data_IF_533843220790
#
_entry.id   IF_533843220790
#
_cell.length_a   1.000
_cell.length_b   1.000
_cell.length_c   1.000
_cell.angle_alpha   90.00
_cell.angle_beta   90.00
_cell.angle_gamma   90.00
#
_symmetry.space_group_name_H-M   'P 1'
#
loop_
_entity.id
_entity.type
_entity.pdbx_description
1 polymer ?
#
# COMPACT_ATOMS: atom_id res chain seq x y z
N UNK A 1 27.87 -44.38 48.54
CA UNK A 1 27.12 -43.93 47.28
C UNK A 1 26.67 -42.53 47.47
N UNK A 2 27.15 -42.00 46.60
CA UNK A 2 26.99 -40.98 45.78
C UNK A 2 27.03 -40.99 44.49
N UNK A 3 25.34 -40.40 43.97
CA UNK A 3 25.17 -40.33 42.56
C UNK A 3 25.44 -38.75 41.99
N UNK A 4 26.30 -38.80 41.56
CA UNK A 4 26.66 -37.57 39.86
C UNK A 4 25.50 -37.51 39.27
N UNK A 5 24.56 -36.65 39.18
CA UNK A 5 23.45 -35.91 38.19
C UNK A 5 24.23 -35.78 37.01
N UNK A 6 24.12 -36.07 35.83
CA UNK A 6 24.31 -35.47 34.36
C UNK A 6 23.26 -34.50 33.95
N UNK A 7 23.69 -33.09 34.27
CA UNK A 7 23.11 -32.37 33.54
C UNK A 7 22.71 -32.06 32.11
N UNK A 8 21.58 -32.20 31.26
CA UNK A 8 21.67 -32.62 29.78
C UNK A 8 21.29 -30.98 29.25
N UNK A 9 22.34 -30.16 28.59
CA UNK A 9 22.27 -29.29 28.00
C UNK A 9 21.20 -29.31 26.91
N UNK A 10 19.96 -28.38 27.31
CA UNK A 10 18.91 -27.94 25.98
C UNK A 10 19.96 -27.21 25.41
N UNK A 11 20.15 -27.50 23.97
CA UNK A 11 20.20 -27.12 23.10
C UNK A 11 19.27 -26.58 22.31
N UNK A 12 19.01 -25.17 23.08
CA UNK A 12 18.15 -24.03 22.23
C UNK A 12 18.36 -23.77 20.63
N UNK A 13 17.47 -24.43 20.03
CA UNK A 13 17.39 -24.35 18.63
C UNK A 13 17.29 -22.42 18.44
N UNK A 14 18.32 -22.34 17.84
CA UNK A 14 18.45 -20.36 17.65
C UNK A 14 16.58 -20.67 17.13
N UNK A 15 15.78 -19.72 17.14
CA UNK A 15 14.62 -19.40 16.29
C UNK A 15 14.75 -18.37 15.21
N UNK A 16 14.95 -19.03 13.95
CA UNK A 16 15.38 -17.97 12.89
C UNK A 16 13.87 -17.12 13.02
N UNK A 17 14.34 -15.64 13.35
CA UNK A 17 13.26 -14.65 13.20
C UNK A 17 12.42 -14.39 12.24
N UNK A 18 11.15 -15.14 12.91
CA UNK A 18 10.07 -14.71 11.78
C UNK A 18 10.07 -13.57 10.77
N UNK A 19 10.00 -13.57 9.92
CA UNK A 19 10.04 -11.90 9.63
C UNK A 19 8.55 -11.48 9.17
N UNK A 20 7.83 -12.32 8.99
CA UNK A 20 6.12 -12.19 9.36
C UNK A 20 5.90 -11.74 10.30
N UNK A 21 6.00 -12.08 11.57
CA UNK A 21 5.28 -11.38 12.78
C UNK A 21 6.34 -10.05 13.11
N UNK A 22 7.80 -10.21 12.98
CA UNK A 22 8.76 -8.55 13.11
C UNK A 22 8.04 -7.62 12.32
N UNK A 23 7.18 -7.81 10.89
CA UNK A 23 6.83 -6.86 10.29
C UNK A 23 5.48 -6.60 10.81
N UNK A 24 4.32 -7.73 10.72
CA UNK A 24 3.32 -7.50 11.62
C UNK A 24 3.36 -6.61 12.83
N UNK A 25 4.38 -6.71 13.84
CA UNK A 25 4.38 -6.29 14.73
C UNK A 25 4.84 -4.94 14.63
N UNK A 26 5.71 -4.32 14.02
CA UNK A 26 6.20 -3.25 13.35
C UNK A 26 4.75 -2.22 13.07
N UNK A 27 4.14 -2.88 12.05
CA UNK A 27 3.10 -2.57 11.62
C UNK A 27 1.93 -2.34 12.98
N UNK A 28 1.30 -3.56 13.58
CA UNK A 28 0.76 -2.77 14.75
C UNK A 28 1.64 -1.97 15.49
N UNK A 29 2.50 -1.67 15.63
CA UNK A 29 2.69 -1.09 17.11
C UNK A 29 2.87 0.71 16.15
N UNK A 30 2.70 0.93 14.95
CA UNK A 30 2.79 2.27 14.65
C UNK A 30 1.48 2.51 14.81
N UNK A 31 0.16 1.36 14.37
CA UNK A 31 -1.19 1.67 14.29
C UNK A 31 -1.25 2.14 15.86
N UNK A 32 -1.02 1.50 16.89
CA UNK A 32 -1.44 1.10 18.68
C UNK A 32 -1.15 2.86 18.78
N UNK A 33 0.08 3.65 18.05
CA UNK A 33 0.43 4.76 18.52
C UNK A 33 -0.65 5.91 17.32
N UNK A 34 -1.44 5.10 17.03
CA UNK A 34 -2.56 6.44 15.70
C UNK A 34 -2.47 6.81 14.34
N UNK A 35 -0.92 5.73 14.25
CA UNK A 35 -0.37 5.94 13.17
C UNK A 35 -0.57 5.25 12.12
N UNK A 36 -0.99 5.24 11.12
CA UNK A 36 -1.21 4.51 9.91
C UNK A 36 0.05 4.78 8.46
N UNK A 37 0.43 3.53 8.86
CA UNK A 37 2.03 4.02 7.71
C UNK A 37 1.95 4.31 6.19
N UNK A 38 0.32 4.24 5.43
CA UNK A 38 -0.19 4.58 4.38
C UNK A 38 -0.89 6.10 4.73
N UNK A 39 -1.04 6.50 5.49
CA UNK A 39 -1.64 7.62 5.95
C UNK A 39 -0.34 8.89 6.50
N UNK A 40 0.07 9.50 5.87
CA UNK A 40 0.86 10.93 6.29
C UNK A 40 1.73 11.27 7.41
N UNK A 41 2.55 11.96 7.69
CA UNK A 41 2.65 12.70 6.76
C UNK A 41 4.30 12.84 5.88
N UNK A 42 3.45 12.92 4.38
CA UNK A 42 5.01 12.84 3.70
C UNK A 42 5.09 14.02 3.48
N UNK A 43 4.92 15.09 4.34
CA UNK A 43 5.79 16.34 4.75
C UNK A 43 7.19 16.62 5.52
N UNK A 44 8.18 16.20 4.63
CA UNK A 44 9.27 16.77 4.78
C UNK A 44 10.40 16.19 3.83
N UNK A 45 9.65 15.51 2.62
CA UNK A 45 10.51 15.44 1.36
C UNK A 45 10.09 16.56 0.26
N UNK A 46 11.55 16.98 -0.52
CA UNK A 46 11.36 18.12 -1.20
C UNK A 46 10.06 17.73 -2.70
N UNK A 47 10.20 15.78 -2.89
CA UNK A 47 9.08 15.52 -3.71
C UNK A 47 8.01 14.95 -3.34
N UNK A 48 7.02 15.78 -4.09
CA UNK A 48 5.24 15.28 -4.34
C UNK A 48 5.53 14.06 -3.63
N UNK A 49 4.68 13.67 -3.45
CA UNK A 49 4.03 11.95 -2.72
C UNK A 49 3.89 10.74 -4.05
N UNK A 50 4.50 9.96 -3.85
CA UNK A 50 4.64 8.72 -4.74
C UNK A 50 4.55 7.52 -4.47
N UNK A 51 4.52 6.25 -4.81
CA UNK A 51 5.18 5.17 -4.35
C UNK A 51 6.52 5.06 -4.50
N UNK A 52 7.19 4.33 -3.74
CA UNK A 52 8.45 4.55 -3.89
C UNK A 52 9.06 3.71 -4.78
N UNK A 53 10.45 4.05 -5.37
CA UNK A 53 11.26 3.67 -6.89
C UNK A 53 12.28 3.02 -6.36
N UNK A 54 12.73 1.82 -7.07
CA UNK A 54 14.08 1.63 -7.14
C UNK A 54 14.93 2.48 -8.16
N UNK A 55 15.79 3.19 -7.24
CA UNK A 55 16.14 4.31 -7.73
C UNK A 55 17.24 4.17 -9.22
N UNK A 56 17.73 2.60 -9.29
CA UNK A 56 18.75 2.55 -10.67
C UNK A 56 17.72 1.85 -11.86
N UNK A 57 16.59 1.37 -11.35
CA UNK A 57 15.75 0.81 -12.34
C UNK A 57 14.39 1.30 -12.66
N UNK A 58 13.88 2.36 -12.24
CA UNK A 58 12.38 2.97 -11.96
C UNK A 58 11.65 2.56 -11.54
N UNK A 59 11.95 1.18 -11.43
CA UNK A 59 10.55 0.22 -11.07
C UNK A 59 10.05 0.82 -9.54
N UNK A 60 8.67 0.94 -9.45
CA UNK A 60 7.63 1.07 -8.52
C UNK A 60 7.91 -0.29 -7.50
N UNK A 61 8.53 -0.26 -6.19
CA UNK A 61 7.90 -0.97 -5.02
C UNK A 61 6.75 -1.51 -4.78
N UNK A 62 6.28 -2.90 -4.02
CA UNK A 62 4.95 -3.54 -4.31
C UNK A 62 5.00 -3.91 -2.95
N UNK A 63 3.81 -3.94 -2.95
CA UNK A 63 3.21 -4.64 -1.49
C UNK A 63 3.56 -4.01 -1.05
N UNK A 64 4.13 -5.02 0.84
CA UNK A 64 4.38 -4.36 2.06
C UNK A 64 5.42 -3.97 1.93
N UNK A 65 6.37 -3.90 0.37
CA UNK A 65 7.51 -2.61 0.75
C UNK A 65 7.57 -1.78 0.61
N UNK A 66 6.46 -1.13 0.22
CA UNK A 66 5.38 0.24 -0.33
C UNK A 66 5.08 0.69 1.27
N UNK A 67 4.85 -0.49 2.54
CA UNK A 67 4.61 0.22 3.81
C UNK A 67 5.76 0.39 4.47
N UNK A 68 6.94 -0.79 4.62
CA UNK A 68 7.83 -0.69 4.76
C UNK A 68 8.38 0.58 4.78
N UNK A 69 8.90 1.14 3.35
CA UNK A 69 9.56 2.18 3.20
C UNK A 69 9.32 3.28 3.76
N UNK A 70 7.80 3.75 3.50
CA UNK A 70 6.95 4.90 3.77
C UNK A 70 7.15 5.06 5.34
N UNK A 71 6.96 3.87 6.23
CA UNK A 71 7.16 4.02 7.40
C UNK A 71 8.51 4.17 8.05
N UNK A 72 9.51 3.78 7.10
CA UNK A 72 11.32 4.05 7.39
C UNK A 72 11.36 5.15 6.90
N UNK A 73 11.22 6.47 5.96
CA UNK A 73 10.92 7.73 5.66
C UNK A 73 10.40 8.45 6.90
N UNK A 74 10.30 8.01 8.04
CA UNK A 74 9.43 8.82 9.67
C UNK A 74 10.64 8.53 10.41
N UNK A 75 11.35 7.23 10.36
CA UNK A 75 12.23 6.96 11.35
C UNK A 75 14.03 6.82 10.54
N UNK A 76 14.70 7.83 11.16
CA UNK A 76 15.48 8.19 10.59
C UNK A 76 16.77 6.43 11.11
N UNK A 77 17.17 6.02 10.53
CA UNK A 77 18.33 5.06 10.46
C UNK A 77 17.81 3.41 11.31
N UNK A 78 18.43 2.76 9.67
CA UNK A 78 18.00 1.29 10.11
C UNK A 78 19.17 0.37 9.37
N UNK A 79 20.64 0.56 10.06
CA UNK A 79 21.53 -0.31 9.23
C UNK A 79 21.27 -2.13 10.17
N UNK A 80 21.27 -3.41 9.61
CA UNK A 80 21.10 -4.47 10.13
C UNK A 80 22.32 -5.30 8.85
N UNK A 81 23.52 -6.06 9.31
CA UNK A 81 24.29 -6.84 8.57
C UNK A 81 23.81 -8.15 9.31
N UNK A 82 23.48 -9.04 7.79
CA UNK A 82 23.25 -10.37 8.18
C UNK A 82 24.83 -11.25 7.84
N UNK A 83 24.96 -12.08 9.06
CA UNK A 83 25.87 -13.19 8.81
C UNK A 83 25.47 -14.42 7.79
N UNK A 84 26.46 -14.61 6.96
CA UNK A 84 25.73 -15.70 5.85
C UNK A 84 25.56 -17.42 6.36
N UNK A 85 24.57 -18.00 6.25
CA UNK A 85 24.66 -19.54 6.41
C UNK A 85 24.41 -20.13 4.80
N UNK A 86 25.37 -20.83 4.50
CA UNK A 86 25.24 -22.17 2.87
C UNK A 86 23.76 -23.34 3.67
N UNK A 87 23.28 -23.59 2.76
CA UNK A 87 22.60 -25.09 2.78
C UNK A 87 22.50 -25.86 1.70
N UNK A 88 23.41 -26.81 1.69
CA UNK A 88 23.16 -28.08 0.60
C UNK A 88 21.93 -28.74 1.22
N UNK A 89 21.37 -28.82 0.14
CA UNK A 89 19.94 -29.97 -0.03
C UNK A 89 19.43 -29.79 -1.43
N UNK A 90 19.52 -30.55 -1.90
CA UNK A 90 18.25 -30.96 -3.10
C UNK A 90 17.21 -30.38 -3.98
N UNK A 91 17.14 -29.89 -5.15
CA UNK A 91 16.62 -28.49 -5.35
C UNK A 91 15.35 -29.09 -5.59
N UNK A 92 14.55 -28.51 -4.74
CA UNK A 92 13.20 -28.08 -3.91
C UNK A 92 12.94 -26.55 -3.88
N UNK A 93 12.14 -26.21 -5.22
CA UNK A 93 11.64 -25.07 -4.62
C UNK A 93 10.72 -24.47 -3.34
N UNK A 94 11.50 -24.37 -2.45
CA UNK A 94 10.92 -23.85 -1.17
C UNK A 94 10.58 -22.14 -1.14
N UNK A 95 9.13 -21.61 -0.83
CA UNK A 95 9.07 -20.53 -0.94
C UNK A 95 10.05 -20.04 0.36
N UNK A 96 10.79 -18.82 -0.26
CA UNK A 96 11.68 -18.17 1.18
C UNK A 96 11.53 -16.80 0.77
N UNK A 97 11.04 -16.12 2.25
CA UNK A 97 11.26 -14.49 2.28
C UNK A 97 12.59 -14.31 2.17
N UNK A 98 13.21 -13.29 1.21
CA UNK A 98 14.39 -12.56 1.24
C UNK A 98 14.51 -11.05 1.88
N UNK A 99 15.12 -11.25 2.49
CA UNK A 99 15.62 -9.51 2.85
C UNK A 99 16.49 -9.09 2.22
N UNK A 100 16.57 -7.59 2.13
CA UNK A 100 17.39 -6.63 1.30
C UNK A 100 17.40 -5.07 2.04
N UNK A 101 18.87 -4.63 2.33
CA UNK A 101 19.03 -3.42 3.07
C UNK A 101 19.21 -2.59 1.70
N UNK A 102 18.12 -1.55 1.86
CA UNK A 102 18.05 -0.32 0.46
C UNK A 102 18.44 1.09 1.63
N UNK A 103 18.59 2.06 0.99
CA UNK A 103 18.96 3.16 1.59
C UNK A 103 17.97 4.29 0.51
N UNK A 104 18.04 5.36 1.06
CA UNK A 104 17.03 6.49 0.48
C UNK A 104 18.49 7.15 -0.10
N UNK A 105 17.93 7.73 -1.82
CA UNK A 105 18.80 8.52 -2.13
C UNK A 105 19.49 9.47 -1.29
N UNK A 106 19.26 10.31 -0.53
CA UNK A 106 19.52 11.04 0.63
C UNK A 106 20.40 10.54 1.42
N UNK A 107 20.07 9.29 1.98
CA UNK A 107 21.05 9.32 2.79
C UNK A 107 22.62 8.43 2.06
N UNK A 108 22.72 8.67 0.74
CA UNK A 108 24.04 8.51 -0.08
C UNK A 108 24.73 9.47 -0.94
N UNK A 109 25.82 10.11 -0.35
CA UNK A 109 26.90 11.27 -1.07
C UNK A 109 27.53 10.41 -2.68
N UNK A 110 27.63 11.16 -3.35
CA UNK A 110 28.63 11.31 -4.83
C UNK A 110 27.15 10.47 -5.92
N UNK A 111 25.67 10.45 -5.47
CA UNK A 111 25.04 10.03 -6.79
C UNK A 111 25.17 10.55 -7.89
N UNK A 112 24.96 9.87 -9.02
CA UNK A 112 24.61 11.09 -10.63
C UNK A 112 23.61 12.12 -10.32
N UNK A 113 23.63 12.97 -11.00
CA UNK A 113 22.33 14.05 -10.58
C UNK A 113 21.44 13.41 -11.47
N UNK A 114 20.93 12.47 -11.94
CA UNK A 114 19.72 11.99 -12.72
C UNK A 114 19.08 10.85 -11.53
N UNK A 115 19.72 10.48 -10.60
CA UNK A 115 19.49 10.13 -9.54
C UNK A 115 18.99 10.74 -8.65
N UNK A 116 19.38 11.59 -8.34
CA UNK A 116 19.29 12.55 -7.13
C UNK A 116 18.45 14.14 -7.35
N UNK A 117 18.10 14.59 -9.01
CA UNK A 117 17.46 15.12 -9.21
C UNK A 117 15.80 15.08 -9.13
N UNK A 118 15.31 15.92 -8.36
CA UNK A 118 14.01 15.96 -7.94
C UNK A 118 13.32 16.13 -9.24
N UNK A 119 12.20 15.27 -9.50
CA UNK A 119 11.21 15.21 -10.47
C UNK A 119 10.47 16.50 -10.52
N UNK A 120 10.29 16.85 -11.86
CA UNK A 120 9.63 18.06 -12.08
C UNK A 120 8.17 18.39 -11.23
N UNK A 121 8.31 18.97 -10.49
CA UNK A 121 6.79 18.88 -9.76
C UNK A 121 5.29 18.65 -10.78
N UNK A 122 4.89 18.19 -10.93
CA UNK A 122 2.88 18.56 -11.52
C UNK A 122 2.96 19.84 -11.19
N UNK A 123 2.33 20.51 -12.19
CA UNK A 123 1.49 21.89 -11.82
C UNK A 123 0.43 21.43 -11.00
N UNK A 124 0.49 22.52 -9.61
CA UNK A 124 -0.59 22.03 -9.38
C UNK A 124 -2.37 21.94 -9.71
N UNK A 125 -2.14 23.08 -10.29
CA UNK A 125 -3.91 22.56 -11.36
C UNK A 125 -4.05 21.67 -12.20
N UNK A 126 -3.30 21.01 -12.38
CA UNK A 126 -3.07 19.31 -13.29
C UNK A 126 -3.12 18.19 -11.96
N UNK A 127 -3.32 18.24 -11.27
CA UNK A 127 -3.55 17.35 -9.79
C UNK A 127 -5.29 16.66 -10.43
N UNK A 128 -5.95 17.86 -9.84
CA UNK A 128 -7.26 17.19 -9.75
C UNK A 128 -8.13 17.10 -11.00
N UNK A 129 -7.28 17.58 -12.18
CA UNK A 129 -8.04 17.11 -13.69
C UNK A 129 -7.63 15.75 -13.77
N UNK A 130 -6.00 15.63 -13.50
CA UNK A 130 -5.51 13.93 -13.91
C UNK A 130 -6.16 12.96 -12.98
N UNK A 131 -6.90 13.39 -11.70
CA UNK A 131 -7.45 12.50 -10.89
C UNK A 131 -8.54 12.47 -11.75
N UNK A 132 -9.57 13.14 -12.29
CA UNK A 132 -11.18 13.32 -12.89
C UNK A 132 -10.88 12.31 -13.93
N UNK A 133 -9.64 12.41 -15.06
CA UNK A 133 -9.46 12.09 -15.98
C UNK A 133 -9.44 10.40 -15.80
N UNK A 134 -8.11 10.17 -14.93
CA UNK A 134 -8.39 8.63 -14.16
C UNK A 134 -9.75 7.76 -14.17
N UNK A 135 -10.46 8.64 -13.07
CA UNK A 135 -11.89 8.36 -12.20
C UNK A 135 -13.00 7.70 -13.53
N UNK A 136 -12.83 8.69 -14.31
CA UNK A 136 -13.96 8.72 -15.74
C UNK A 136 -12.98 7.34 -16.72
N UNK A 137 -11.56 7.45 -16.98
CA UNK A 137 -11.16 6.20 -17.68
C UNK A 137 -11.51 4.47 -16.92
N UNK A 138 -11.98 4.62 -15.85
CA UNK A 138 -12.04 3.92 -15.63
C UNK A 138 -13.36 2.88 -15.66
N UNK A 139 -14.33 3.47 -16.53
CA UNK A 139 -15.60 3.37 -16.83
C UNK A 139 -16.35 2.02 -15.53
N UNK A 140 -16.37 2.69 -14.16
CA UNK A 140 -16.72 2.55 -13.08
C UNK A 140 -17.98 3.30 -13.22
N UNK A 141 -19.83 2.50 -12.68
CA UNK A 141 -21.01 3.34 -13.27
C UNK A 141 -20.68 4.44 -11.39
N UNK A 142 -19.81 5.56 -11.53
CA UNK A 142 -20.23 6.40 -10.41
C UNK A 142 -21.36 6.80 -10.12
N UNK A 143 -22.09 6.88 -9.46
CA UNK A 143 -23.48 7.81 -8.76
C UNK A 143 -22.89 8.69 -7.77
N UNK A 144 -23.21 10.10 -7.94
CA UNK A 144 -23.06 11.02 -6.92
C UNK A 144 -24.46 11.23 -5.95
N UNK A 145 -24.54 11.13 -4.78
CA UNK A 145 -25.86 11.40 -4.40
C UNK A 145 -25.92 10.93 -3.01
N UNK A 146 -27.07 10.91 -2.20
CA UNK A 146 -26.82 10.53 -0.79
C UNK A 146 -26.11 11.21 0.32
N UNK A 147 -25.94 10.40 1.68
CA UNK A 147 -25.29 10.89 2.79
C UNK A 147 -24.09 9.45 2.43
N UNK A 148 -24.01 8.96 2.23
CA UNK A 148 -22.69 7.57 2.20
C UNK A 148 -21.97 7.12 0.94
N UNK A 149 -21.12 6.56 1.18
CA UNK A 149 -20.48 5.95 0.34
C UNK A 149 -20.30 4.63 0.33
N UNK A 150 -20.54 4.04 -0.65
CA UNK A 150 -20.56 2.50 -0.53
C UNK A 150 -19.60 1.93 -2.32
N UNK A 151 -19.38 0.67 -2.33
CA UNK A 151 -19.75 -0.10 -3.87
C UNK A 151 -20.95 -1.40 -3.38
N UNK A 152 -21.59 -1.34 -4.62
CA UNK A 152 -22.71 -2.49 -4.54
C UNK A 152 -22.18 -3.41 -5.53
N UNK A 153 -21.80 -4.85 -4.38
CA UNK A 153 -21.30 -5.75 -5.63
C UNK A 153 -22.57 -6.31 -6.77
N UNK A 154 -23.59 -6.11 -5.96
CA UNK A 154 -24.74 -7.03 -7.16
C UNK A 154 -25.40 -6.69 -7.78
N UNK A 155 -25.23 -5.21 -8.06
CA UNK A 155 -25.46 -4.02 -9.09
C UNK A 155 -24.10 -3.43 -10.11
N UNK A 156 -23.16 -3.79 -9.07
CA UNK A 156 -21.86 -3.20 -9.85
C UNK A 156 -21.73 -1.55 -10.25
N UNK A 157 -22.39 -0.84 -8.55
CA UNK A 157 -22.02 0.29 -9.09
C UNK A 157 -21.21 0.98 -7.66
N UNK A 158 -21.42 1.87 -7.63
CA UNK A 158 -20.07 2.62 -6.71
C UNK A 158 -21.22 4.23 -6.50
N UNK A 159 -21.59 4.16 -4.69
CA UNK A 159 -21.88 5.51 -4.75
C UNK A 159 -21.25 6.35 -4.07
N UNK A 160 -21.20 7.72 -4.05
CA UNK A 160 -20.60 8.65 -2.96
C UNK A 160 -21.26 9.88 -2.76
N UNK A 161 -21.02 10.60 -1.73
CA UNK A 161 -21.80 11.75 -1.67
C UNK A 161 -21.20 12.69 -2.48
N UNK A 162 -22.02 13.78 -2.37
CA UNK A 162 -21.05 15.02 -3.37
C UNK A 162 -20.00 15.46 -2.86
N UNK A 163 -19.39 16.49 -3.63
CA UNK A 163 -18.24 17.10 -3.16
C UNK A 163 -18.04 18.40 -2.02
N UNK A 164 -19.16 18.90 -2.14
CA UNK A 164 -19.51 19.89 -1.09
C UNK A 164 -20.23 19.14 -0.07
N UNK A 165 -20.17 17.87 -0.01
CA UNK A 165 -20.32 16.97 1.45
C UNK A 165 -18.93 16.89 2.33
N UNK A 166 -18.06 16.96 1.87
CA UNK A 166 -16.69 16.68 2.37
C UNK A 166 -16.11 18.74 2.85
N UNK A 167 -15.90 18.94 4.51
CA UNK A 167 -15.49 19.66 4.54
C UNK A 167 -14.23 20.23 4.20
N UNK A 168 -13.22 19.27 3.52
CA UNK A 168 -11.92 19.30 2.49
C UNK A 168 -12.24 18.73 1.81
N UNK A 169 -12.96 19.12 0.28
CA UNK A 169 -12.92 18.27 -0.98
C UNK A 169 -11.55 17.71 -1.58
N UNK A 170 -10.74 17.80 -1.19
CA UNK A 170 -9.62 16.60 -1.21
C UNK A 170 -9.42 15.07 -0.95
N UNK A 171 -10.23 15.26 0.16
CA UNK A 171 -10.89 13.89 0.75
C UNK A 171 -12.28 12.91 -0.30
N UNK A 172 -12.89 13.87 -0.67
CA UNK A 172 -13.72 13.34 -1.72
C UNK A 172 -13.10 12.44 -2.54
N UNK A 173 -11.87 12.25 -3.23
CA UNK A 173 -10.76 11.47 -4.31
C UNK A 173 -10.64 10.57 -3.29
N UNK A 174 -9.98 10.57 -2.24
CA UNK A 174 -9.83 9.70 -1.35
C UNK A 174 -10.90 8.56 -1.12
N UNK A 175 -12.21 9.13 -0.76
CA UNK A 175 -13.50 8.10 -1.25
C UNK A 175 -13.62 7.43 -2.16
N UNK A 176 -13.61 8.36 -3.14
CA UNK A 176 -13.73 7.80 -4.53
C UNK A 176 -12.82 6.40 -4.48
N UNK A 177 -11.68 6.68 -4.40
CA UNK A 177 -10.65 5.69 -5.14
C UNK A 177 -10.64 4.14 -3.82
N UNK A 178 -11.06 4.65 -2.66
CA UNK A 178 -11.44 3.44 -1.86
C UNK A 178 -12.64 2.72 -2.11
N UNK A 179 -13.56 3.01 -3.21
CA UNK A 179 -15.21 2.58 -3.30
C UNK A 179 -14.53 2.14 -4.62
N UNK A 180 -13.51 2.71 -5.45
CA UNK A 180 -12.83 2.08 -6.46
C UNK A 180 -11.97 0.86 -5.72
N UNK A 181 -11.56 0.70 -4.75
CA UNK A 181 -10.93 -0.48 -4.38
C UNK A 181 -11.64 -1.55 -4.53
N UNK A 182 -13.12 -1.12 -3.78
CA UNK A 182 -13.52 -2.63 -3.42
C UNK A 182 -14.07 -2.80 -4.95
N UNK A 183 -14.72 -1.85 -5.67
CA UNK A 183 -15.30 -2.03 -7.03
C UNK A 183 -13.76 -2.97 -7.84
N UNK A 184 -12.46 -2.85 -8.13
CA UNK A 184 -11.83 -3.74 -8.75
C UNK A 184 -12.31 -4.77 -8.22
N UNK A 185 -12.42 -5.76 -7.04
CA UNK A 185 -12.46 -6.61 -6.75
C UNK A 185 -13.81 -7.68 -7.14
N UNK A 186 -14.69 -7.14 -8.12
CA UNK A 186 -15.43 -7.56 -8.61
C UNK A 186 -15.40 -8.54 -9.32
N UNK A 187 -16.05 -10.12 -9.64
CA UNK A 187 -15.91 -11.20 -10.42
C UNK A 187 -15.60 -11.03 -11.48
N UNK A 188 -16.15 -9.80 -12.52
CA UNK A 188 -15.46 -9.22 -13.53
C UNK A 188 -13.98 -8.80 -13.73
N UNK A 189 -13.20 -8.84 -12.39
CA UNK A 189 -12.18 -7.90 -12.77
C UNK A 189 -10.77 -8.53 -11.73
N UNK A 190 -10.79 -8.00 -10.63
CA UNK A 190 -9.32 -9.05 -9.93
C UNK A 190 -10.43 -10.14 -8.93
N UNK A 191 -11.92 -10.27 -9.04
CA UNK A 191 -12.16 -11.21 -8.68
C UNK A 191 -11.68 -11.77 -7.32
N UNK A 192 -12.13 -11.07 -5.98
CA UNK A 192 -11.72 -11.11 -4.90
C UNK A 192 -12.40 -11.31 -3.77
N UNK A 193 -11.82 -12.00 -2.76
CA UNK A 193 -12.91 -12.45 -1.65
C UNK A 193 -13.71 -10.89 -0.89
N UNK A 194 -14.99 -10.67 -1.66
CA UNK A 194 -15.71 -9.78 -0.78
C UNK A 194 -16.41 -10.10 -0.09
N UNK A 195 -16.90 -11.66 0.27
CA UNK A 195 -17.35 -12.00 1.37
C UNK A 195 -16.82 -11.14 2.50
N UNK A 196 -18.29 -11.82 4.03
CA UNK A 196 -17.97 -11.92 5.20
C UNK A 196 -18.99 -10.35 5.33
N UNK A 197 -19.26 -10.26 7.21
CA UNK A 197 -20.13 -9.39 7.37
C UNK A 197 -19.53 -8.20 7.90
N UNK A 198 -19.52 -7.46 8.88
CA UNK A 198 -18.87 -6.07 9.44
C UNK A 198 -18.14 -7.09 10.44
N UNK A 199 -17.26 -6.38 10.55
CA UNK A 199 -16.64 -6.72 11.76
C UNK A 199 -15.92 -8.42 11.67
N UNK A 200 -15.81 -8.95 10.82
CA UNK A 200 -15.31 -10.36 10.40
C UNK A 200 -13.98 -10.05 9.95
N UNK A 201 -12.77 -11.28 9.97
CA UNK A 201 -11.65 -11.08 9.34
C UNK A 201 -11.48 -10.97 8.00
N UNK A 202 -12.40 -11.58 7.30
CA UNK A 202 -12.61 -11.72 5.73
C UNK A 202 -13.00 -10.25 5.31
N UNK A 203 -14.41 -9.46 6.24
CA UNK A 203 -14.38 -8.12 5.63
C UNK A 203 -13.64 -7.27 5.58
N UNK A 204 -12.88 -7.38 7.44
CA UNK A 204 -11.60 -6.37 7.71
C UNK A 204 -10.65 -6.52 6.59
N UNK A 205 -10.29 -7.45 5.98
CA UNK A 205 -9.23 -7.67 5.12
C UNK A 205 -9.28 -6.67 3.54
N UNK A 206 -10.40 -6.87 3.65
CA UNK A 206 -10.65 -6.25 2.26
C UNK A 206 -11.04 -4.60 2.38
N UNK A 207 -11.22 -4.56 3.17
CA UNK A 207 -11.28 -2.58 4.12
C UNK A 207 -10.04 -2.42 3.66
N UNK A 208 -9.03 -3.23 4.08
CA UNK A 208 -7.29 -2.65 3.95
C UNK A 208 -7.20 -2.86 2.86
N UNK A 209 -7.68 -4.17 2.01
CA UNK A 209 -7.21 -3.76 0.44
C UNK A 209 -7.90 -2.49 -0.36
N UNK A 210 -9.05 -2.18 0.26
CA UNK A 210 -9.51 -0.83 -0.14
C UNK A 210 -8.58 0.26 -0.28
N UNK A 211 -8.53 0.49 1.30
CA UNK A 211 -7.08 1.64 2.05
C UNK A 211 -6.36 2.37 1.46
N UNK A 212 -5.43 0.88 1.56
CA UNK A 212 -4.62 0.44 0.72
C UNK A 212 -4.83 0.81 -0.65
N UNK A 213 -5.53 0.64 -1.67
CA UNK A 213 -5.55 0.40 -2.73
C UNK A 213 -5.81 2.65 -2.99
N UNK A 214 -6.51 3.27 -2.20
CA UNK A 214 -6.75 4.59 -2.21
C UNK A 214 -5.27 5.44 -2.34
N UNK A 215 -4.99 4.54 -0.97
CA UNK A 215 -3.55 5.66 -0.86
C UNK A 215 -2.22 5.44 -1.96
N UNK A 216 -2.28 4.11 -2.64
CA UNK A 216 -1.22 3.68 -2.90
C UNK A 216 -1.81 4.64 -4.71
N UNK A 217 -3.21 4.96 -5.03
CA UNK A 217 -3.42 5.59 -5.97
C UNK A 217 -3.08 6.96 -6.44
N UNK A 218 -3.87 7.72 -4.77
CA UNK A 218 -3.50 8.98 -4.25
C UNK A 218 -2.28 9.61 -4.57
N UNK A 219 -1.30 8.35 -3.79
CA UNK A 219 0.24 8.48 -3.83
C UNK A 219 0.85 9.05 -5.52
N UNK A 220 0.16 8.11 -6.22
CA UNK A 220 0.56 8.36 -7.58
C UNK A 220 0.16 9.46 -8.36
N UNK A 221 -0.98 10.16 -8.09
CA UNK A 221 -1.82 11.05 -8.58
C UNK A 221 -0.96 12.38 -7.92
N UNK A 222 -0.02 12.66 -6.72
CA UNK A 222 0.42 12.98 -5.68
C UNK A 222 -1.37 14.36 -5.59
N UNK A 223 -1.66 13.31 -4.20
CA UNK A 223 -2.95 14.61 -3.91
C UNK A 223 -2.92 13.52 -2.43
N UNK A 224 -2.84 14.63 -1.80
CA UNK A 224 -2.91 14.57 -0.35
C UNK A 224 -3.89 14.48 0.29
N UNK A 225 -4.77 13.94 1.25
CA UNK A 225 -5.92 13.88 1.22
C UNK A 225 -5.98 14.15 3.25
N UNK A 226 -6.47 14.83 3.77
CA UNK A 226 -6.30 15.37 5.38
C UNK A 226 -6.64 13.47 6.02
N UNK A 227 -5.85 13.15 7.18
CA UNK A 227 -5.91 12.00 8.08
C UNK A 227 -7.26 12.53 8.14
N UNK A 228 -8.42 10.69 8.58
CA UNK A 228 -8.82 10.74 9.76
C UNK A 228 -8.83 9.71 10.57
N UNK A 229 -9.07 9.93 11.90
CA UNK A 229 -8.73 8.98 12.76
C UNK A 229 -10.11 8.00 12.60
N UNK A 230 -9.77 6.47 12.42
CA UNK A 230 -10.83 5.46 12.61
C UNK A 230 -10.71 4.83 13.76
N UNK A 231 -12.67 4.49 13.19
CA UNK A 231 -12.85 3.99 14.76
C UNK A 231 -12.61 2.21 14.46
N UNK A 232 -12.03 1.95 13.03
CA UNK A 232 -12.08 0.56 13.29
C UNK A 232 -9.98 0.16 13.10
N UNK A 233 -9.52 0.72 13.74
CA UNK A 233 -8.03 0.77 14.27
C UNK A 233 -8.00 -0.44 15.20
N UNK A 234 -8.65 -0.36 15.82
CA UNK A 234 -8.52 -1.75 17.58
C UNK A 234 -8.93 -3.06 16.20
N UNK A 235 -10.31 -3.12 16.07
CA UNK A 235 -10.03 -3.88 14.96
C UNK A 235 -9.10 -4.83 13.61
N UNK A 236 -8.68 -3.78 13.02
CA UNK A 236 -7.39 -4.27 12.89
C UNK A 236 -6.20 -4.80 13.34
N UNK A 237 -5.98 -4.01 14.38
CA UNK A 237 -4.99 -4.62 15.09
C UNK A 237 -5.24 -5.95 15.83
N UNK A 238 -6.14 -6.45 16.08
CA UNK A 238 -6.76 -7.78 16.40
C UNK A 238 -6.45 -9.19 15.57
N UNK A 239 -6.75 -8.47 14.33
CA UNK A 239 -6.85 -9.15 13.07
C UNK A 239 -5.06 -9.62 12.91
N UNK A 240 -4.77 -8.27 12.68
CA UNK A 240 -2.91 -8.42 12.64
C UNK A 240 -2.08 -9.14 13.52
N UNK A 241 -2.68 -9.28 14.75
CA UNK A 241 -2.26 -10.23 15.79
C UNK A 241 -2.66 -11.75 15.37
N UNK A 242 -3.75 -11.66 15.32
CA UNK A 242 -4.12 -12.83 14.90
C UNK A 242 -3.36 -13.88 13.73
N UNK A 243 -3.43 -13.31 12.74
CA UNK A 243 -2.71 -13.49 11.34
C UNK A 243 -1.36 -12.30 10.81
N UNK A 244 -0.20 -13.09 11.21
CA UNK A 244 1.18 -12.49 10.79
C UNK A 244 1.01 -12.03 9.84
N UNK A 245 0.41 -12.93 8.56
CA UNK A 245 0.32 -12.88 7.20
C UNK A 245 -0.66 -11.82 6.52
N UNK A 246 -1.77 -11.57 7.16
CA UNK A 246 -2.66 -10.66 6.52
C UNK A 246 -2.78 -9.07 6.08
N UNK A 247 -1.50 -8.51 6.83
CA UNK A 247 -0.92 -6.99 5.89
C UNK A 247 -0.19 -7.60 4.71
N UNK A 248 0.74 -8.65 4.70
CA UNK A 248 1.21 -9.12 3.24
C UNK A 248 0.24 -9.26 1.94
N UNK A 249 -0.90 -9.72 2.66
CA UNK A 249 -1.77 -10.30 1.65
C UNK A 249 -2.19 -8.61 0.77
N UNK A 250 -3.22 -8.18 2.12
CA UNK A 250 -3.83 -7.04 1.83
C UNK A 250 -2.63 -6.10 0.87
N UNK A 251 -2.01 -5.89 1.47
CA UNK A 251 -0.70 -4.83 0.41
C UNK A 251 -0.17 -5.39 -1.31
N UNK A 252 -0.02 -6.69 -1.26
CA UNK A 252 -0.25 -7.71 -2.48
C UNK A 252 -1.38 -7.35 -2.97
N UNK A 253 -2.37 -7.19 -2.53
CA UNK A 253 -3.67 -7.12 -2.99
C UNK A 253 -4.01 -5.79 -3.31
N UNK A 254 -3.76 -4.92 -2.87
CA UNK A 254 -4.19 -3.13 -2.96
C UNK A 254 -2.87 -2.91 -4.00
N UNK A 255 -1.96 -3.52 -4.33
CA UNK A 255 -1.04 -3.34 -5.56
C UNK A 255 -1.48 -3.78 -6.73
N UNK A 256 -2.16 -5.15 -6.99
CA UNK A 256 -2.82 -5.42 -7.44
C UNK A 256 -3.79 -4.44 -8.12
N UNK A 257 -5.11 -4.05 -7.23
CA UNK A 257 -5.92 -3.10 -7.26
C UNK A 257 -5.53 -1.61 -7.54
N UNK A 258 -4.54 -1.49 -7.10
CA UNK A 258 -3.75 -0.01 -7.52
C UNK A 258 -3.27 -0.04 -9.19
N UNK A 259 -2.50 -0.79 -9.38
CA UNK A 259 -1.80 -1.48 -10.89
C UNK A 259 -2.98 -1.35 -12.04
N UNK A 260 -4.03 -2.13 -11.26
CA UNK A 260 -5.38 -2.11 -12.37
C UNK A 260 -5.82 -0.55 -12.90
N UNK A 261 -6.11 0.00 -11.76
CA UNK A 261 -6.75 1.26 -11.98
C UNK A 261 -5.92 2.31 -12.46
N UNK A 262 -4.52 2.73 -12.23
CA UNK A 262 -3.60 3.28 -12.88
C UNK A 262 -3.25 2.84 -14.30
N UNK A 263 -3.83 1.33 -14.68
CA UNK A 263 -3.37 1.09 -16.48
C UNK A 263 -4.08 1.69 -17.31
N UNK A 264 -5.17 2.24 -16.74
CA UNK A 264 -6.37 3.00 -17.18
C UNK A 264 -6.10 4.02 -17.75
N UNK A 265 -4.97 5.02 -17.32
CA UNK A 265 -4.41 6.33 -17.38
C UNK A 265 -3.59 6.11 -18.62
N UNK A 266 -2.68 4.86 -19.18
CA UNK A 266 -2.11 4.58 -19.87
C UNK A 266 -2.89 4.51 -21.44
N UNK A 267 -3.76 3.74 -20.94
CA UNK A 267 -5.24 3.51 -22.76
C UNK A 267 -5.54 4.58 -22.84
N UNK A 268 -5.47 5.87 -22.18
CA UNK A 268 -6.04 7.05 -22.74
C UNK A 268 -5.34 7.72 -23.65
N UNK A 269 -4.32 7.93 -23.83
CA UNK A 269 -2.77 8.21 -24.08
C UNK A 269 -2.41 7.26 -25.37
N UNK A 270 -2.80 6.34 -25.72
CA UNK A 270 -2.45 6.12 -26.84
C UNK A 270 -3.96 6.01 -27.73
N UNK A 271 -4.80 6.64 -27.62
CA UNK A 271 -5.88 6.51 -27.84
C UNK A 271 -5.89 8.40 -28.70
N UNK A 272 -5.40 9.05 -27.77
CA UNK A 272 -4.85 10.47 -28.21
C UNK A 272 -3.45 10.34 -29.34
N UNK A 273 -3.36 9.79 -30.44
CA UNK A 273 -2.24 9.96 -31.17
C UNK A 273 -2.38 11.28 -31.68
N UNK A 274 -1.06 11.97 -32.21
CA UNK A 274 -1.08 13.42 -32.80
C UNK A 274 -1.48 13.76 -33.90
N UNK A 275 -2.08 13.20 -34.39
CA UNK A 275 -3.53 13.50 -35.62
C UNK A 275 -4.24 14.24 -35.30
N UNK A 276 -5.13 14.47 -33.90
CA UNK A 276 -6.24 14.84 -33.78
C UNK A 276 -6.22 16.74 -33.38
N UNK A 277 -5.23 17.25 -33.44
CA UNK A 277 -5.01 18.77 -33.12
C UNK A 277 -5.19 19.38 -34.39
N UNK A 278 -5.77 18.83 -35.62
CA UNK A 278 -5.92 19.25 -36.85
C UNK A 278 -7.88 19.65 -37.28
N UNK A 279 -8.59 20.03 -36.81
CA UNK A 279 -9.70 20.46 -37.16
C UNK A 279 -10.20 21.31 -36.81
#
# INVERSE_FOLDING_TARGET
MATRAKASAVRSSGERADIYQEVTDRIVAELENGRLPWVQPWSNTVAAPSVPRNATTGRRYSGINVLLLWGSLQQCGFAFVPEGQKLEAEPRAVPFLKRFTVFNIDQCDGLPIEMTAAPSPQADGDIVPRAERLICATGADLRIGGDKAFYMPALDYIQVPPRFAYFDQVNWYRTVMHETGHWCGHVKRLNRDQTGSFGTHAYMGEEIVAELTAAFVLAELSIQPSVRHADYIGAWIDMLRDDKRAIFKAARLATQAADYILAFEDATVEQTGPDQLAA
#
